data_IF_769638232455
#
_entry.id   IF_769638232455
#
_cell.length_a   1.000
_cell.length_b   1.000
_cell.length_c   1.000
_cell.angle_alpha   90.00
_cell.angle_beta   90.00
_cell.angle_gamma   90.00
#
_symmetry.space_group_name_H-M   'P 1'
#
loop_
_entity.id
_entity.type
_entity.pdbx_description
1 polymer ?
#
# COMPACT_ATOMS: atom_id res chain seq x y z
N UNK A 1 -4.03 35.38 -34.15
CA UNK A 1 -2.64 34.90 -33.58
C UNK A 1 -3.15 34.40 -31.58
N UNK A 2 -4.07 34.46 -31.57
CA UNK A 2 -4.19 33.70 -29.94
C UNK A 2 -4.97 32.50 -29.95
N UNK A 3 -5.59 32.65 -31.03
CA UNK A 3 -5.97 31.05 -31.34
C UNK A 3 -5.11 29.67 -31.52
N UNK A 4 -3.55 30.10 -32.16
CA UNK A 4 -2.79 28.97 -32.01
C UNK A 4 -2.13 28.42 -31.35
N UNK A 5 -2.14 29.88 -29.86
CA UNK A 5 -1.27 29.66 -28.99
C UNK A 5 -2.05 28.99 -28.19
N UNK A 6 -3.23 29.22 -27.51
CA UNK A 6 -4.27 28.84 -27.12
C UNK A 6 -4.32 26.74 -27.34
N UNK A 7 -4.44 26.77 -29.16
CA UNK A 7 -4.24 25.36 -29.40
C UNK A 7 -2.92 24.71 -28.99
N UNK A 8 -1.84 25.41 -29.09
CA UNK A 8 -0.52 24.66 -28.74
C UNK A 8 -0.53 24.44 -27.47
N UNK A 9 -0.84 25.28 -26.59
CA UNK A 9 -0.54 25.04 -25.09
C UNK A 9 -2.02 23.83 -24.70
N UNK A 10 -3.34 24.05 -25.25
CA UNK A 10 -4.00 22.50 -25.46
C UNK A 10 -3.26 21.17 -25.51
N UNK A 11 -2.33 21.05 -26.87
CA UNK A 11 -2.05 19.93 -26.69
C UNK A 11 -1.12 19.74 -26.24
N UNK A 12 -0.27 20.36 -25.58
CA UNK A 12 1.57 20.05 -24.72
C UNK A 12 0.25 19.82 -23.73
N UNK A 13 -0.73 20.15 -23.06
CA UNK A 13 -1.52 20.14 -21.88
C UNK A 13 -1.88 18.43 -22.10
N UNK A 14 -2.71 17.99 -23.54
CA UNK A 14 -2.72 16.75 -23.39
C UNK A 14 -1.62 15.81 -23.24
N UNK A 15 -0.60 16.31 -24.31
CA UNK A 15 0.19 15.33 -24.59
C UNK A 15 0.97 14.99 -22.90
N UNK A 16 1.14 15.91 -22.37
CA UNK A 16 1.15 15.87 -20.56
C UNK A 16 0.50 14.63 -20.00
N UNK A 17 -0.22 14.82 -19.76
CA UNK A 17 -1.33 14.29 -19.20
C UNK A 17 -1.31 12.58 -19.89
N UNK A 18 -0.71 12.02 -20.99
CA UNK A 18 -1.19 11.08 -21.46
C UNK A 18 0.33 10.16 -21.36
N UNK A 19 1.79 10.91 -21.20
CA UNK A 19 3.00 10.31 -20.51
C UNK A 19 2.52 10.10 -19.38
N UNK A 20 2.00 10.85 -17.98
CA UNK A 20 2.06 10.73 -17.24
C UNK A 20 1.17 9.98 -16.40
N UNK A 21 -0.24 9.26 -17.25
CA UNK A 21 -1.00 8.00 -17.23
C UNK A 21 0.03 6.41 -17.60
N UNK A 22 1.08 6.92 -18.33
CA UNK A 22 2.08 5.82 -18.86
C UNK A 22 3.17 5.44 -17.50
N UNK A 23 3.43 6.49 -16.90
CA UNK A 23 4.57 6.06 -15.86
C UNK A 23 3.53 6.17 -14.61
N UNK A 24 2.22 5.96 -14.47
CA UNK A 24 1.58 5.79 -13.21
C UNK A 24 1.40 4.35 -13.99
N UNK A 25 0.94 3.38 -14.63
CA UNK A 25 0.74 2.25 -14.72
C UNK A 25 1.80 1.27 -14.30
N UNK A 26 3.14 1.84 -15.20
CA UNK A 26 4.02 1.52 -14.89
C UNK A 26 4.94 1.14 -13.73
N UNK A 27 4.76 2.01 -12.81
CA UNK A 27 4.72 1.99 -11.37
C UNK A 27 3.87 1.30 -10.65
N UNK A 28 2.32 1.55 -10.86
CA UNK A 28 1.66 0.22 -10.68
C UNK A 28 2.11 -1.01 -10.64
N UNK A 29 2.57 -1.40 -11.95
CA UNK A 29 3.38 -2.59 -11.94
C UNK A 29 4.43 -2.82 -11.05
N UNK A 30 5.17 -2.09 -10.80
CA UNK A 30 6.18 -2.08 -9.86
C UNK A 30 5.41 -2.19 -8.21
N UNK A 31 4.92 -1.85 -7.90
CA UNK A 31 4.46 -1.39 -6.55
C UNK A 31 3.53 -3.01 -6.29
N UNK A 32 2.97 -3.15 -7.29
CA UNK A 32 2.18 -4.23 -7.11
C UNK A 32 3.08 -5.70 -7.35
N UNK A 33 4.43 -5.33 -7.84
CA UNK A 33 5.71 -6.74 -7.38
C UNK A 33 6.57 -6.59 -6.25
N UNK A 34 6.64 -5.17 -5.83
CA UNK A 34 6.86 -4.97 -4.54
C UNK A 34 5.88 -5.65 -3.10
N UNK A 35 4.87 -5.08 -3.71
CA UNK A 35 3.42 -5.85 -2.91
C UNK A 35 3.50 -7.59 -2.73
N UNK A 36 3.77 -8.21 -4.07
CA UNK A 36 3.68 -9.46 -4.25
C UNK A 36 5.10 -9.99 -3.26
N UNK A 37 6.11 -9.36 -3.52
CA UNK A 37 7.37 -9.84 -2.79
C UNK A 37 6.72 -9.72 -1.34
N UNK A 38 6.82 -8.53 -0.66
CA UNK A 38 6.74 -8.22 0.59
C UNK A 38 5.28 -9.32 0.93
N UNK A 39 4.21 -9.30 -0.17
CA UNK A 39 3.77 -10.82 0.30
C UNK A 39 4.21 -12.54 0.52
N UNK A 40 4.84 -12.46 -0.75
CA UNK A 40 6.03 -13.54 -0.21
C UNK A 40 6.78 -14.10 1.10
N UNK A 41 7.52 -12.71 1.15
CA UNK A 41 8.46 -12.47 2.63
C UNK A 41 7.50 -12.89 3.79
N UNK A 42 6.40 -12.63 4.10
CA UNK A 42 6.02 -12.74 4.81
C UNK A 42 4.78 -14.37 4.99
N UNK A 43 4.89 -14.43 3.71
CA UNK A 43 3.97 -16.51 3.58
C UNK A 43 5.31 -16.79 3.87
N UNK A 44 6.46 -16.76 3.58
CA UNK A 44 7.54 -17.19 4.00
C UNK A 44 7.87 -17.14 5.65
N UNK A 45 7.93 -15.84 5.62
CA UNK A 45 7.63 -15.50 7.56
C UNK A 45 7.30 -16.44 8.60
N UNK A 46 5.76 -16.24 8.13
CA UNK A 46 4.89 -17.06 8.57
C UNK A 46 4.86 -18.74 8.83
N UNK A 47 5.55 -19.16 7.16
CA UNK A 47 5.93 -20.68 7.48
C UNK A 47 7.34 -20.70 8.29
N UNK A 48 8.58 -20.45 8.14
CA UNK A 48 9.02 -19.97 9.07
C UNK A 48 8.97 -20.59 10.33
N UNK A 49 8.10 -19.53 10.88
CA UNK A 49 7.41 -19.24 12.55
C UNK A 49 5.99 -20.17 12.44
N UNK A 50 5.49 -21.20 12.07
CA UNK A 50 4.79 -22.35 11.81
C UNK A 50 5.81 -23.32 11.95
N UNK A 51 7.14 -23.67 10.88
CA UNK A 51 7.87 -24.70 11.24
C UNK A 51 8.67 -24.61 12.34
N UNK A 52 8.70 -23.68 13.19
CA UNK A 52 9.55 -23.19 14.14
C UNK A 52 8.68 -23.54 15.29
N UNK A 53 7.38 -23.25 15.29
CA UNK A 53 6.60 -23.57 16.41
C UNK A 53 6.28 -25.00 16.45
N UNK A 54 6.48 -26.07 15.36
CA UNK A 54 6.06 -27.48 15.39
C UNK A 54 7.07 -28.21 15.49
N UNK A 55 8.72 -27.63 15.28
CA UNK A 55 9.75 -27.94 15.80
C UNK A 55 9.86 -27.72 17.45
N UNK A 56 9.21 -27.16 18.06
CA UNK A 56 9.13 -26.56 19.68
C UNK A 56 8.30 -27.99 19.80
N UNK A 57 7.14 -28.34 19.20
CA UNK A 57 6.55 -29.18 20.04
C UNK A 57 6.66 -30.62 19.61
N UNK A 58 7.53 -30.83 18.67
CA UNK A 58 8.32 -32.05 18.27
C UNK A 58 9.39 -32.11 19.36
N UNK A 59 10.50 -30.78 19.95
CA UNK A 59 11.26 -30.94 20.71
C UNK A 59 10.76 -31.19 22.63
N UNK A 60 9.55 -30.77 22.68
CA UNK A 60 8.56 -30.87 24.15
C UNK A 60 8.22 -32.47 23.77
N UNK A 61 7.45 -33.23 22.59
CA UNK A 61 7.23 -34.43 22.76
C UNK A 61 8.60 -35.09 23.14
N UNK A 62 9.26 -34.98 22.86
CA UNK A 62 10.72 -36.05 22.92
C UNK A 62 10.92 -35.63 24.02
N UNK A 63 11.18 -34.41 24.57
CA UNK A 63 11.51 -34.42 26.20
C UNK A 63 10.84 -34.91 27.07
N UNK A 64 9.72 -34.70 26.74
CA UNK A 64 8.50 -35.45 27.92
C UNK A 64 8.85 -37.23 27.58
N UNK A 65 8.97 -37.83 26.47
CA UNK A 65 9.02 -38.71 26.07
C UNK A 65 10.51 -39.49 26.18
N UNK A 66 11.77 -38.77 27.12
CA UNK A 66 12.89 -39.12 27.35
C UNK A 66 12.57 -38.94 29.10
N UNK A 67 12.06 -37.95 29.70
CA UNK A 67 11.59 -38.30 31.03
C UNK A 67 11.24 -39.29 31.58
N UNK A 68 9.89 -39.64 30.59
CA UNK A 68 8.77 -41.22 30.82
C UNK A 68 10.04 -42.08 31.02
N UNK A 69 11.10 -42.34 29.53
CA UNK A 69 11.83 -43.02 29.46
C UNK A 69 12.72 -43.27 30.79
N UNK A 70 13.81 -42.00 31.30
CA UNK A 70 14.55 -42.05 32.56
C UNK A 70 13.62 -42.74 33.60
N UNK A 71 12.55 -42.11 34.14
CA UNK A 71 11.29 -42.63 35.10
C UNK A 71 11.07 -44.29 35.07
N UNK A 72 10.65 -45.01 33.92
CA UNK A 72 10.89 -46.51 34.19
C UNK A 72 12.26 -47.10 33.61
N UNK A 73 13.14 -46.28 33.70
CA UNK A 73 14.69 -47.18 33.72
C UNK A 73 15.01 -47.00 35.52
N UNK A 74 14.64 -46.46 36.03
CA UNK A 74 14.63 -46.08 37.51
C UNK A 74 14.34 -47.02 38.24
N UNK A 75 13.10 -47.42 37.94
CA UNK A 75 12.31 -48.46 38.16
C UNK A 75 12.86 -49.96 37.88
N UNK A 76 13.60 -50.07 37.19
CA UNK A 76 14.60 -51.24 36.50
C UNK A 76 15.66 -51.45 36.84
N UNK A 77 16.31 -51.88 38.05
CA UNK A 77 17.51 -51.55 38.62
C UNK A 77 18.52 -51.97 37.95
N UNK A 78 18.88 -52.63 36.68
CA UNK A 78 19.89 -52.84 36.23
C UNK A 78 20.27 -52.61 34.93
N UNK A 79 19.67 -51.25 33.97
CA UNK A 79 19.55 -50.63 32.72
C UNK A 79 19.80 -49.12 32.82
N UNK A 80 19.61 -48.98 34.23
CA UNK A 80 19.18 -47.55 34.26
C UNK A 80 20.35 -46.74 34.74
N UNK A 81 21.47 -46.57 34.69
CA UNK A 81 22.33 -45.73 34.83
C UNK A 81 23.05 -44.91 33.73
N UNK A 82 23.24 -45.93 32.90
CA UNK A 82 23.97 -44.97 31.49
C UNK A 82 22.55 -44.84 30.50
N UNK A 83 21.59 -45.01 30.47
CA UNK A 83 20.25 -44.66 29.44
C UNK A 83 19.66 -43.32 30.46
N UNK A 84 19.81 -43.34 31.72
CA UNK A 84 18.92 -42.66 32.07
C UNK A 84 19.77 -40.97 31.91
N UNK A 85 21.03 -41.08 31.79
CA UNK A 85 21.82 -39.51 32.00
C UNK A 85 21.82 -39.16 30.81
N UNK A 86 21.75 -40.34 29.58
CA UNK A 86 21.74 -39.58 28.17
C UNK A 86 20.55 -38.93 27.60
N UNK A 87 19.29 -39.89 28.41
CA UNK A 87 17.96 -39.64 28.19
C UNK A 87 17.53 -37.95 29.01
N UNK A 88 17.78 -37.94 30.30
CA UNK A 88 17.77 -36.57 30.51
C UNK A 88 18.61 -35.13 29.83
N UNK A 89 19.75 -35.56 29.25
CA UNK A 89 20.39 -34.56 28.70
C UNK A 89 20.20 -34.26 27.40
N UNK A 90 19.62 -35.50 26.84
CA UNK A 90 18.43 -35.27 25.43
C UNK A 90 17.63 -33.99 25.45
N UNK A 91 16.74 -34.85 26.89
CA UNK A 91 15.24 -34.37 26.92
C UNK A 91 15.35 -32.93 27.32
N UNK A 92 16.64 -32.52 28.57
CA UNK A 92 17.01 -30.87 28.69
C UNK A 92 17.24 -30.23 27.60
N UNK A 93 18.08 -30.82 26.41
CA UNK A 93 18.39 -30.13 25.22
C UNK A 93 17.41 -29.79 24.56
N UNK A 94 16.11 -30.45 24.65
CA UNK A 94 15.01 -30.81 23.54
C UNK A 94 14.00 -29.49 24.24
N UNK A 95 13.90 -29.81 25.67
CA UNK A 95 13.08 -28.40 26.34
C UNK A 95 14.36 -26.62 26.35
N UNK A 96 15.54 -26.78 26.26
CA UNK A 96 16.18 -25.74 26.00
C UNK A 96 16.02 -25.22 24.44
N UNK A 97 16.05 -25.84 23.58
CA UNK A 97 15.70 -25.56 21.68
C UNK A 97 14.20 -25.08 21.86
N UNK A 98 13.25 -25.98 22.67
CA UNK A 98 11.76 -25.51 22.55
C UNK A 98 11.48 -24.52 22.86
N UNK A 99 12.27 -24.13 24.53
CA UNK A 99 11.72 -22.57 25.12
C UNK A 99 12.63 -21.58 23.99
N UNK A 100 13.74 -21.66 23.23
CA UNK A 100 14.29 -20.54 22.50
C UNK A 100 13.50 -20.25 21.53
N UNK A 101 13.22 -21.50 20.76
CA UNK A 101 12.41 -21.26 19.69
C UNK A 101 10.84 -20.71 19.63
N UNK A 102 10.14 -20.64 21.09
CA UNK A 102 8.97 -20.04 21.49
C UNK A 102 9.68 -18.63 21.70
N UNK A 103 10.80 -18.39 22.52
CA UNK A 103 10.86 -17.02 22.59
C UNK A 103 11.36 -16.13 21.38
N UNK A 104 11.72 -16.77 20.19
CA UNK A 104 12.08 -16.15 19.37
C UNK A 104 10.78 -16.01 18.30
N UNK A 105 9.75 -17.16 18.48
CA UNK A 105 8.68 -17.10 17.66
C UNK A 105 8.02 -15.64 18.26
N UNK A 106 7.91 -15.66 19.53
CA UNK A 106 6.85 -15.25 20.33
C UNK A 106 7.29 -13.12 19.76
N UNK A 107 8.81 -12.99 20.04
CA UNK A 107 9.71 -11.93 19.88
C UNK A 107 8.41 -11.62 18.05
N UNK A 108 9.15 -12.49 17.24
CA UNK A 108 8.63 -12.14 16.12
C UNK A 108 7.15 -11.53 15.84
N UNK A 109 6.49 -12.25 16.28
CA UNK A 109 5.08 -12.11 16.16
C UNK A 109 4.71 -10.66 16.81
N UNK A 110 5.01 -10.13 18.22
CA UNK A 110 5.14 -8.98 18.78
C UNK A 110 6.09 -8.13 17.85
N UNK A 111 6.65 -8.27 17.23
CA UNK A 111 7.14 -7.26 16.22
C UNK A 111 6.48 -7.33 14.89
N UNK A 112 5.97 -8.09 14.47
CA UNK A 112 5.15 -8.05 13.06
C UNK A 112 3.47 -7.36 13.61
N UNK A 113 3.17 -7.84 14.84
CA UNK A 113 2.15 -6.90 15.48
C UNK A 113 2.29 -5.22 16.03
N UNK A 114 3.25 -5.00 16.11
CA UNK A 114 3.86 -3.64 16.26
C UNK A 114 4.07 -2.95 15.24
N UNK A 115 4.53 -3.05 13.76
CA UNK A 115 4.38 -2.90 13.07
C UNK A 115 3.02 -2.37 12.15
N UNK A 116 1.98 -3.62 12.46
CA UNK A 116 0.87 -3.06 12.01
C UNK A 116 0.37 -2.39 12.45
N UNK A 117 0.18 -2.12 13.82
CA UNK A 117 -0.36 -1.33 14.22
C UNK A 117 0.27 0.25 14.19
N UNK A 118 1.31 0.12 14.33
CA UNK A 118 2.85 1.54 13.76
C UNK A 118 1.84 2.04 12.17
N UNK A 119 1.56 1.02 11.62
CA UNK A 119 1.12 1.11 10.21
C UNK A 119 -0.19 1.89 9.95
N UNK A 120 -1.61 0.74 10.84
CA UNK A 120 -2.43 1.57 11.03
C UNK A 120 -3.06 2.69 11.41
N UNK A 121 -1.91 2.82 12.72
CA UNK A 121 -1.96 4.41 12.81
C UNK A 121 -2.16 5.43 11.95
N UNK A 122 -0.99 5.11 11.52
CA UNK A 122 -0.40 6.40 10.40
C UNK A 122 -1.18 6.60 9.32
N UNK A 123 -1.93 5.41 8.58
CA UNK A 123 -2.68 5.59 7.92
C UNK A 123 -4.22 6.34 8.18
N UNK A 124 -4.54 5.56 9.37
CA UNK A 124 -5.83 6.77 10.02
C UNK A 124 -5.55 8.14 10.36
N UNK A 125 -4.07 8.43 10.51
CA UNK A 125 -3.83 9.66 10.82
C UNK A 125 -4.17 10.40 9.43
N UNK A 126 -3.35 9.65 8.59
CA UNK A 126 -3.41 10.67 6.85
C UNK A 126 -5.07 10.70 6.30
N UNK A 127 -5.32 9.60 6.89
CA UNK A 127 -6.88 9.29 6.55
C UNK A 127 -7.76 10.85 7.23
N UNK A 128 -8.06 10.90 8.41
CA UNK A 128 -8.26 11.92 8.90
C UNK A 128 -7.94 13.23 8.33
N UNK A 129 -6.60 13.40 8.98
CA UNK A 129 -5.83 14.80 7.81
C UNK A 129 -6.14 14.89 6.30
N UNK A 130 -6.36 14.42 5.73
CA UNK A 130 -6.26 14.91 4.14
C UNK A 130 -8.03 14.65 4.02
N UNK A 131 -8.88 13.51 4.72
CA UNK A 131 -10.51 14.09 4.94
C UNK A 131 -10.72 15.74 5.09
N UNK A 132 -9.63 15.89 6.49
CA UNK A 132 -10.15 17.53 6.53
C UNK A 132 -10.00 18.69 5.43
N UNK A 133 -9.01 17.79 4.60
CA UNK A 133 -9.10 19.20 2.86
C UNK A 133 -9.79 18.94 1.89
N UNK A 134 -10.21 17.53 1.28
CA UNK A 134 -10.84 16.83 0.78
C UNK A 134 -11.57 15.36 1.04
N UNK A 135 -12.75 14.99 0.48
CA UNK A 135 -13.36 14.10 0.51
C UNK A 135 -12.33 12.48 0.52
N UNK A 136 -11.93 12.03 1.30
CA UNK A 136 -10.99 10.68 1.10
C UNK A 136 -11.52 9.67 1.51
N UNK A 137 -11.31 8.46 1.00
CA UNK A 137 -11.96 7.13 1.44
C UNK A 137 -11.09 6.30 1.22
N UNK A 138 -10.88 5.20 2.22
CA UNK A 138 -10.20 3.97 2.35
C UNK A 138 -10.66 3.37 1.52
N UNK A 139 -9.80 2.18 0.48
CA UNK A 139 -9.75 1.40 -0.10
C UNK A 139 -9.01 0.10 -0.13
N UNK A 140 -9.18 -0.63 -0.54
CA UNK A 140 -7.94 -1.79 -0.38
C UNK A 140 -6.61 -1.80 -1.09
N UNK A 141 -6.54 -0.97 -1.80
CA UNK A 141 -5.10 -0.37 -2.38
C UNK A 141 -4.63 1.18 -1.17
N UNK A 142 -5.27 1.23 0.10
CA UNK A 142 -4.66 2.57 0.17
C UNK A 142 -5.92 4.15 0.84
N UNK A 143 -5.75 5.11 0.69
CA UNK A 143 -6.33 5.69 0.47
C UNK A 143 -6.32 6.74 -0.85
N UNK A 144 -7.95 6.99 -1.27
CA UNK A 144 -8.33 7.68 -2.57
C UNK A 144 -8.75 9.17 -2.60
N UNK A 145 -8.34 9.97 -2.73
CA UNK A 145 -8.92 11.59 -2.70
C UNK A 145 -9.59 12.05 -3.54
N UNK A 146 -10.88 12.18 -3.51
CA UNK A 146 -10.88 13.08 -4.61
C UNK A 146 -11.25 14.40 -4.36
N UNK A 147 -10.82 15.18 -6.27
CA UNK A 147 -10.33 16.41 -5.97
C UNK A 147 -11.08 16.75 -7.01
N UNK A 148 -12.75 16.67 -6.95
CA UNK A 148 -13.65 17.16 -7.77
C UNK A 148 -14.03 18.24 -8.11
N UNK A 149 -14.72 19.32 -8.64
CA UNK A 149 -14.97 20.83 -9.03
C UNK A 149 -15.33 21.37 -8.06
N UNK A 150 -15.40 21.19 -6.69
CA UNK A 150 -15.92 21.62 -5.48
C UNK A 150 -14.50 21.89 -4.95
N UNK A 151 -13.46 21.12 -5.06
CA UNK A 151 -12.46 21.40 -4.66
C UNK A 151 -11.16 21.82 -5.42
N UNK A 152 -11.31 21.19 -6.31
CA UNK A 152 -9.99 21.80 -7.52
C UNK A 152 -10.89 22.10 -9.38
N UNK A 153 -10.62 23.51 -9.66
CA UNK A 153 -11.09 23.41 -10.84
C UNK A 153 -10.34 24.46 -11.68
N UNK A 154 -10.53 23.69 -13.25
CA UNK A 154 -9.62 24.17 -14.10
C UNK A 154 -10.48 25.04 -15.19
N UNK A 155 -10.08 26.29 -15.80
CA UNK A 155 -11.18 26.67 -16.89
C UNK A 155 -11.13 25.57 -17.69
N UNK A 156 -11.81 25.83 -18.71
CA UNK A 156 -12.45 25.47 -19.98
C UNK A 156 -10.95 25.06 -20.87
N UNK A 157 -10.86 23.73 -21.03
CA UNK A 157 -9.51 23.46 -21.92
C UNK A 157 -8.20 23.72 -21.05
N UNK A 158 -8.13 24.13 -19.84
CA UNK A 158 -7.43 24.53 -19.57
C UNK A 158 -6.92 23.25 -17.90
N UNK A 159 -5.33 23.38 -17.60
CA UNK A 159 -5.05 22.75 -16.40
C UNK A 159 -4.01 23.64 -15.90
N UNK A 160 -3.93 24.92 -15.71
CA UNK A 160 -3.32 25.88 -14.53
C UNK A 160 -4.33 25.69 -13.44
N UNK A 161 -3.58 25.59 -12.06
CA UNK A 161 -3.90 25.72 -10.98
C UNK A 161 -4.01 26.76 -10.67
N UNK A 162 -5.13 27.26 -9.80
CA UNK A 162 -5.66 28.91 -9.78
C UNK A 162 -5.31 28.48 -7.96
N UNK A 163 -5.15 30.28 -7.67
CA UNK A 163 -4.63 30.41 -6.61
C UNK A 163 -5.26 29.58 -5.43
N UNK A 164 -6.39 29.34 -5.30
CA UNK A 164 -7.41 28.66 -4.72
C UNK A 164 -7.33 27.34 -4.70
N UNK A 165 -6.59 26.83 -5.68
CA UNK A 165 -6.68 25.49 -5.84
C UNK A 165 -4.91 24.70 -4.91
N UNK A 166 -4.00 26.10 -5.32
CA UNK A 166 -2.85 26.29 -4.87
C UNK A 166 -2.49 25.89 -3.37
N UNK A 167 -3.42 26.56 -3.01
CA UNK A 167 -4.00 26.81 -1.31
C UNK A 167 -3.84 25.44 -0.76
N UNK A 168 -5.15 24.92 -1.67
CA UNK A 168 -5.03 23.53 -1.11
C UNK A 168 -4.42 22.43 -1.36
N UNK A 169 -3.44 22.54 -2.46
CA UNK A 169 -2.24 21.25 -2.86
C UNK A 169 -1.10 21.82 -1.67
N UNK A 170 -1.08 23.09 -1.65
CA UNK A 170 0.26 23.46 -0.17
C UNK A 170 -0.24 22.31 1.32
N UNK A 171 -2.08 22.43 1.47
CA UNK A 171 -2.48 22.06 2.43
C UNK A 171 -1.75 20.68 2.66
N UNK A 172 -2.08 19.76 1.64
CA UNK A 172 -2.30 18.72 1.28
C UNK A 172 -0.38 18.09 1.18
N UNK A 173 0.52 18.93 0.45
CA UNK A 173 1.54 18.83 0.61
C UNK A 173 2.08 18.86 1.94
N UNK A 174 2.10 19.70 3.05
CA UNK A 174 2.12 19.64 4.30
C UNK A 174 1.65 18.31 5.04
N UNK A 175 0.61 17.78 4.70
CA UNK A 175 -0.17 16.40 5.18
C UNK A 175 1.21 14.95 4.80
N UNK A 176 1.37 15.66 3.49
CA UNK A 176 2.11 14.42 3.03
C UNK A 176 3.43 14.26 3.65
N UNK A 177 4.15 15.76 3.32
CA UNK A 177 5.72 15.91 4.16
C UNK A 177 6.02 15.26 5.94
N UNK A 178 4.75 15.81 6.45
CA UNK A 178 5.04 15.04 7.71
C UNK A 178 4.73 13.32 8.16
N UNK A 179 4.62 12.64 6.31
CA UNK A 179 4.36 11.10 6.53
C UNK A 179 5.68 10.64 6.32
N UNK A 180 5.62 8.94 6.34
CA UNK A 180 6.83 8.26 5.24
C UNK A 180 5.94 7.23 4.67
N UNK A 181 7.07 6.16 4.09
CA UNK A 181 6.41 5.16 3.22
C UNK A 181 5.33 5.07 2.42
N UNK A 182 4.99 5.78 1.79
CA UNK A 182 4.44 6.28 0.50
C UNK A 182 4.65 6.67 -0.83
N UNK A 183 3.51 6.12 -1.81
CA UNK A 183 3.69 6.70 -2.86
C UNK A 183 2.33 7.21 -3.58
N UNK A 184 2.39 8.29 -4.43
CA UNK A 184 0.89 9.12 -4.66
C UNK A 184 0.91 8.54 -5.27
N UNK A 185 -0.15 8.34 -6.26
CA UNK A 185 -0.89 7.99 -7.81
C UNK A 185 -1.74 9.64 -7.84
N UNK A 186 -1.20 10.41 -9.30
CA UNK A 186 -2.30 11.42 -9.63
C UNK A 186 -2.96 10.73 -10.61
N UNK A 187 -4.62 10.92 -10.69
CA UNK A 187 -5.13 10.33 -11.79
C UNK A 187 -5.93 11.46 -12.32
N UNK A 188 -6.26 12.12 -13.50
CA UNK A 188 -7.55 13.17 -14.30
C UNK A 188 -8.01 11.96 -15.10
N UNK A 189 -9.36 12.80 -14.34
CA UNK A 189 -10.78 12.53 -15.31
C UNK A 189 -11.15 13.63 -15.98
N UNK A 190 -12.00 13.29 -17.19
CA UNK A 190 -12.70 14.37 -17.87
C UNK A 190 -14.00 14.07 -17.72
N UNK A 191 -14.87 14.94 -18.34
CA UNK A 191 -16.28 14.67 -18.53
C UNK A 191 -16.40 13.75 -20.05
N UNK A 192 -17.56 13.55 -20.39
CA UNK A 192 -18.09 12.84 -21.06
C UNK A 192 -17.71 13.80 -22.99
N UNK A 193 -17.51 14.87 -22.48
CA UNK A 193 -17.68 16.05 -24.39
C UNK A 193 -16.31 15.57 -24.74
N UNK A 194 -16.23 15.93 -25.98
CA UNK A 194 -15.26 15.12 -26.82
C UNK A 194 -14.26 13.90 -26.82
N UNK A 195 -13.18 14.21 -27.52
CA UNK A 195 -12.88 12.26 -28.40
C UNK A 195 -11.64 12.03 -27.27
N UNK A 196 -11.91 10.82 -27.20
CA UNK A 196 -10.95 9.98 -26.08
C UNK A 196 -9.63 10.33 -25.82
N UNK A 197 -8.92 10.69 -26.82
CA UNK A 197 -7.52 11.25 -27.67
C UNK A 197 -7.53 12.31 -26.91
N UNK A 198 -8.19 13.75 -26.65
CA UNK A 198 -8.51 14.49 -26.38
C UNK A 198 -8.52 14.83 -24.68
N UNK A 199 -9.73 13.74 -24.14
CA UNK A 199 -9.76 14.24 -22.60
C UNK A 199 -8.75 13.25 -22.21
N UNK A 200 -8.07 11.75 -23.00
CA UNK A 200 -6.68 11.37 -21.89
C UNK A 200 -6.06 12.57 -21.99
N UNK A 201 -5.43 13.06 -22.94
CA UNK A 201 -4.35 14.18 -23.01
C UNK A 201 -4.60 15.35 -22.12
N UNK A 202 -5.96 16.10 -21.94
CA UNK A 202 -6.10 16.54 -20.55
C UNK A 202 -6.47 16.81 -19.64
N UNK A 203 -6.56 15.55 -19.18
CA UNK A 203 -6.52 14.58 -18.02
C UNK A 203 -5.08 14.45 -17.48
N UNK A 204 -4.16 13.89 -18.28
CA UNK A 204 -3.14 13.60 -17.83
C UNK A 204 -2.55 15.32 -17.65
N UNK A 205 -2.41 16.28 -18.32
CA UNK A 205 -2.21 17.58 -18.29
C UNK A 205 -2.49 17.90 -16.86
N UNK A 206 -3.73 17.84 -16.71
CA UNK A 206 -3.74 18.09 -15.19
C UNK A 206 -3.73 17.52 -13.70
N UNK A 207 -3.49 16.04 -13.93
CA UNK A 207 -2.94 15.57 -12.82
C UNK A 207 -1.59 15.54 -13.02
N UNK A 208 -1.08 16.15 -13.95
CA UNK A 208 0.62 16.27 -13.78
C UNK A 208 0.79 17.52 -13.55
N UNK A 209 0.13 18.81 -13.80
CA UNK A 209 -0.05 19.99 -12.99
C UNK A 209 -0.09 20.08 -11.41
N UNK A 210 -1.45 18.92 -10.97
CA UNK A 210 -1.43 18.69 -9.56
C UNK A 210 -0.11 17.85 -9.13
N UNK A 211 1.10 17.58 -9.95
CA UNK A 211 2.31 16.40 -9.24
C UNK A 211 3.06 17.82 -9.49
N UNK A 212 3.21 18.27 -10.64
CA UNK A 212 4.06 19.63 -10.27
C UNK A 212 4.61 20.24 -9.36
N UNK A 213 2.82 20.99 -8.69
CA UNK A 213 3.14 21.55 -8.23
C UNK A 213 3.35 21.13 -6.16
N UNK A 214 3.18 19.45 -6.12
CA UNK A 214 3.51 19.31 -5.22
C UNK A 214 4.88 18.90 -4.68
N UNK A 215 5.83 18.71 -5.77
CA UNK A 215 7.07 18.59 -6.27
C UNK A 215 7.54 19.57 -5.69
N UNK A 216 6.94 21.01 -6.14
CA UNK A 216 7.76 22.03 -6.09
C UNK A 216 7.32 22.90 -4.64
N UNK A 217 6.25 22.09 -4.08
CA UNK A 217 6.16 22.36 -2.49
C UNK A 217 6.83 21.51 -1.68
N UNK A 218 8.09 20.52 -2.20
CA UNK A 218 8.95 20.23 -1.81
C UNK A 218 9.00 18.22 -1.67
N UNK A 219 7.81 17.58 -2.27
CA UNK A 219 7.83 16.54 -1.97
C UNK A 219 8.62 15.48 -3.27
N UNK A 220 9.33 14.25 -3.01
CA UNK A 220 10.29 14.15 -3.75
C UNK A 220 9.48 13.54 -5.08
N UNK A 221 9.70 13.85 -6.54
CA UNK A 221 8.79 13.67 -7.30
C UNK A 221 9.14 11.46 -7.92
N UNK A 222 9.99 10.95 -7.16
CA UNK A 222 9.72 9.13 -7.59
C UNK A 222 8.75 8.77 -6.76
N UNK A 223 8.25 9.55 -5.26
CA UNK A 223 7.06 8.53 -4.83
C UNK A 223 6.03 8.95 -6.15
N UNK A 224 5.81 9.49 -7.09
CA UNK A 224 4.61 10.22 -7.55
C UNK A 224 4.71 9.68 -9.09
N UNK A 225 3.11 8.45 -9.48
CA UNK A 225 2.34 8.19 -10.58
C UNK A 225 2.08 8.94 -10.75
N UNK A 226 1.54 8.94 -12.73
CA UNK A 226 0.47 10.02 -12.95
C UNK A 226 -0.29 9.48 -14.11
N UNK A 227 -1.23 9.27 -14.30
CA UNK A 227 -1.90 8.92 -15.35
C UNK A 227 -3.60 10.24 -15.91
N UNK A 228 -3.84 9.46 -16.57
CA UNK A 228 -5.03 10.32 -17.34
C UNK A 228 -5.89 9.47 -18.18
N UNK A 229 -7.01 9.11 -17.84
CA UNK A 229 -7.80 8.47 -17.98
C UNK A 229 -9.16 9.01 -18.56
N UNK A 230 -9.05 10.14 -19.22
CA UNK A 230 -10.00 10.77 -20.01
C UNK A 230 -11.36 10.56 -19.01
N UNK A 231 -12.46 10.17 -20.10
CA UNK A 231 -13.68 9.87 -20.09
C UNK A 231 -13.97 8.50 -19.48
N UNK A 232 -12.97 7.39 -19.56
CA UNK A 232 -13.44 6.40 -20.03
C UNK A 232 -13.54 5.50 -18.13
N UNK A 233 -13.17 6.06 -17.04
CA UNK A 233 -13.42 6.05 -15.78
C UNK A 233 -14.04 6.73 -14.75
N UNK A 234 -15.98 7.20 -15.18
CA UNK A 234 -16.21 8.01 -15.01
C UNK A 234 -16.92 7.89 -13.54
N UNK A 235 -17.00 8.54 -12.77
CA UNK A 235 -17.06 8.66 -11.15
C UNK A 235 -19.06 8.07 -11.23
N UNK A 236 -19.47 9.22 -11.76
CA UNK A 236 -21.39 8.78 -11.55
C UNK A 236 -21.73 8.79 -13.47
N UNK A 237 -22.03 7.69 -13.90
CA UNK A 237 -23.04 7.34 -15.30
C UNK A 237 -23.63 8.21 -15.38
N UNK A 238 -23.77 8.68 -16.88
CA UNK A 238 -24.69 9.90 -17.63
C UNK A 238 -24.15 11.16 -17.70
N UNK A 239 -24.97 11.97 -18.35
CA UNK A 239 -24.46 13.13 -19.40
C UNK A 239 -25.22 14.77 -18.82
N UNK A 240 -25.57 14.47 -17.73
CA UNK A 240 -26.25 15.67 -17.41
C UNK A 240 -25.16 16.50 -16.78
N UNK A 241 -25.23 17.65 -16.11
CA UNK A 241 -23.81 18.56 -15.85
C UNK A 241 -23.61 18.35 -14.46
N UNK A 242 -24.49 17.83 -13.45
CA UNK A 242 -24.13 17.59 -12.35
C UNK A 242 -23.14 16.28 -12.15
N UNK A 243 -23.64 15.08 -13.72
CA UNK A 243 -22.65 14.13 -13.67
C UNK A 243 -21.60 14.31 -14.15
N UNK A 244 -21.30 15.11 -14.79
CA UNK A 244 -20.24 15.79 -15.44
C UNK A 244 -18.95 16.95 -15.03
N UNK A 245 -19.88 17.37 -13.90
CA UNK A 245 -19.29 18.34 -12.92
C UNK A 245 -18.32 16.79 -12.00
N UNK A 246 -18.94 16.04 -11.26
CA UNK A 246 -18.75 15.00 -10.90
C UNK A 246 -17.34 14.44 -11.30
N UNK A 247 -17.10 13.90 -12.64
CA UNK A 247 -16.68 13.18 -13.53
C UNK A 247 -15.50 14.17 -13.89
N UNK A 248 -15.06 15.30 -14.00
CA UNK A 248 -13.93 16.44 -13.71
C UNK A 248 -13.92 16.87 -12.71
N UNK A 249 -12.54 15.88 -12.52
CA UNK A 249 -12.00 15.69 -11.15
C UNK A 249 -10.42 14.93 -11.52
N UNK A 250 -9.52 15.22 -10.00
CA UNK A 250 -8.21 14.71 -10.09
C UNK A 250 -8.24 13.55 -8.65
N UNK A 251 -8.21 12.44 -8.87
CA UNK A 251 -8.18 11.60 -7.86
C UNK A 251 -6.38 11.56 -7.68
N UNK A 252 -6.20 11.58 -6.23
CA UNK A 252 -4.53 11.42 -5.39
C UNK A 252 -5.18 10.04 -4.63
N UNK A 253 -4.18 8.68 -5.27
CA UNK A 253 -4.18 7.42 -4.29
C UNK A 253 -3.10 7.56 -3.77
N UNK A 254 -2.62 7.75 -2.17
CA UNK A 254 -1.88 7.50 -1.45
C UNK A 254 -2.09 6.02 -0.89
N UNK A 255 -0.37 5.59 -1.04
CA UNK A 255 -0.13 3.74 -0.43
C UNK A 255 0.57 4.00 0.44
N UNK A 256 0.71 3.22 1.92
CA UNK A 256 1.83 2.80 2.79
C UNK A 256 2.32 2.11 2.39
N UNK A 257 3.39 1.95 1.84
CA UNK A 257 4.41 0.78 1.65
C UNK A 257 4.96 -0.16 2.21
N UNK A 258 4.46 0.22 3.74
CA UNK A 258 4.91 -0.83 4.87
C UNK A 258 3.39 -2.06 5.45
N UNK A 259 2.27 -1.69 4.45
CA UNK A 259 1.04 -2.14 4.47
C UNK A 259 0.72 -2.70 3.41
N UNK A 260 0.40 -3.85 3.65
CA UNK A 260 -0.16 -5.68 2.14
C UNK A 260 -1.60 -4.40 2.46
N UNK A 261 -1.80 -4.33 1.53
CA UNK A 261 -3.40 -3.48 1.01
C UNK A 261 -3.73 -5.49 0.38
N UNK A 262 -4.07 -6.28 0.80
CA UNK A 262 -4.45 -7.52 0.48
C UNK A 262 -4.51 -8.07 -0.67
N UNK A 263 -3.93 -8.54 -1.38
CA UNK A 263 -4.60 -9.60 -2.03
C UNK A 263 -5.69 -10.91 -1.06
N UNK A 264 -6.99 -10.72 -0.93
CA UNK A 264 -7.70 -11.94 -0.86
C UNK A 264 -6.98 -13.16 -1.20
N UNK A 265 -6.88 -14.10 -0.89
CA UNK A 265 -6.72 -15.34 -0.85
C UNK A 265 -7.22 -15.42 -2.34
N UNK A 266 -6.95 -15.96 -3.41
CA UNK A 266 -7.36 -16.94 -4.54
C UNK A 266 -7.08 -18.08 -4.14
N UNK A 267 -8.15 -18.57 -3.19
CA UNK A 267 -8.43 -20.15 -2.98
C UNK A 267 -8.16 -20.74 -4.59
N UNK A 268 -7.10 -21.32 -4.72
CA UNK A 268 -7.28 -22.03 -5.53
C UNK A 268 -9.00 -23.37 -5.67
N UNK A 269 -9.28 -22.62 -6.88
CA UNK A 269 -10.47 -23.45 -7.48
C UNK A 269 -10.36 -25.12 -7.62
N UNK A 270 -11.07 -25.93 -6.91
CA UNK A 270 -10.82 -27.67 -6.72
C UNK A 270 -10.58 -28.06 -8.49
#
# INVERSE_FOLDING_TARGET
>A
MPFIVLLVVLVVLFAGVGFLGFRILERLETVDRQVADLAAQAEEAEARAHDAGALSRQALDRADGAEAVARTAAEGRLIAEAVTADAVEEADAARGEAASARERAAGAEAEAARIRVQAEAEVNRLEQALGQVAETRRTALGLVMNLGSDYLKFEFDKAELRPEDRELLSRLAGILLTSEDYTVSVNGHTDDVGTDEYNTKLSERRARAVRDYLVEAGLPPEIFTVEGHGKTLPLVEGTSDAARAKNRRVELGVVNTRIRYGRSARTPNP
#
